data_IF_207592219983
#
_entry.id   IF_207592219983
#
_cell.length_a   1.000
_cell.length_b   1.000
_cell.length_c   1.000
_cell.angle_alpha   90.00
_cell.angle_beta   90.00
_cell.angle_gamma   90.00
#
_symmetry.space_group_name_H-M   'P 1'
#
loop_
_entity.id
_entity.type
_entity.pdbx_description
1 polymer ?
#
# COMPACT_ATOMS: atom_id res chain seq x y z
N UNK A 1 0.63 8.13 8.37
CA UNK A 1 0.42 8.51 7.23
C UNK A 1 0.99 10.23 7.39
N UNK A 2 1.76 10.47 6.21
CA UNK A 2 2.35 11.80 6.32
C UNK A 2 1.61 13.14 5.56
N UNK A 3 2.72 14.23 6.03
CA UNK A 3 1.93 15.77 5.32
C UNK A 3 1.40 15.63 3.98
N UNK A 4 2.80 15.00 3.03
CA UNK A 4 2.33 14.59 1.62
C UNK A 4 1.11 14.29 1.06
N UNK A 5 0.22 14.56 0.66
CA UNK A 5 -1.37 14.33 -0.04
C UNK A 5 -0.46 13.77 -1.33
N UNK A 6 -0.90 12.38 -1.98
CA UNK A 6 -1.04 11.44 -3.51
C UNK A 6 -2.03 11.60 -4.12
N UNK A 7 -2.21 11.60 -5.14
CA UNK A 7 -3.72 11.52 -6.08
C UNK A 7 -3.33 9.27 -6.22
N UNK A 8 -4.63 9.04 -5.88
CA UNK A 8 -4.70 7.48 -5.93
C UNK A 8 -6.13 7.17 -7.21
N UNK A 9 -5.60 6.80 -8.42
CA UNK A 9 -6.35 6.09 -9.43
C UNK A 9 -6.94 4.75 -9.21
N UNK A 10 -8.24 4.79 -8.97
CA UNK A 10 -8.68 3.32 -8.60
C UNK A 10 -10.28 2.79 -9.95
N UNK A 11 -9.47 1.61 -10.39
CA UNK A 11 -11.02 0.82 -11.49
C UNK A 11 -11.72 -0.07 -10.33
N UNK A 12 -12.00 0.35 -9.35
CA UNK A 12 -12.00 -0.66 -8.16
C UNK A 12 -14.16 -0.43 -7.90
N UNK A 13 -14.57 -1.30 -7.44
CA UNK A 13 -15.86 -0.80 -6.83
C UNK A 13 -15.77 0.68 -6.23
N UNK A 14 -17.14 1.47 -6.41
CA UNK A 14 -17.65 2.81 -5.50
C UNK A 14 -16.88 2.72 -3.93
N UNK A 15 -17.75 1.25 -3.55
CA UNK A 15 -17.48 0.98 -2.09
C UNK A 15 -16.40 0.53 -1.40
N UNK A 16 -15.30 0.63 -2.27
CA UNK A 16 -13.82 0.61 -1.74
C UNK A 16 -13.28 2.37 -1.92
N UNK A 17 -12.82 2.91 -1.01
CA UNK A 17 -12.14 3.96 -1.02
C UNK A 17 -10.52 3.82 -0.50
N UNK A 18 -10.03 4.71 -1.65
CA UNK A 18 -8.57 4.74 -1.28
C UNK A 18 -8.31 5.89 -1.45
N UNK A 19 -7.02 5.80 -0.05
CA UNK A 19 -6.04 7.11 -0.04
C UNK A 19 -4.36 6.99 -0.01
N UNK A 20 -3.85 7.96 -0.31
CA UNK A 20 -2.49 8.22 -0.65
C UNK A 20 -2.11 9.11 -0.09
N UNK A 21 -0.90 8.80 0.89
CA UNK A 21 -0.04 9.91 1.67
C UNK A 21 1.87 9.30 1.38
N UNK A 22 2.42 10.10 1.44
CA UNK A 22 4.23 10.43 2.13
C UNK A 22 3.77 9.40 3.46
N UNK A 23 4.69 8.56 3.61
CA UNK A 23 4.80 8.21 4.40
C UNK A 23 5.58 9.16 5.72
N UNK A 24 5.23 8.92 6.98
CA UNK A 24 5.43 9.42 8.25
C UNK A 24 6.53 9.22 8.43
N UNK A 25 7.82 10.51 8.67
CA UNK A 25 9.14 10.20 9.50
C UNK A 25 9.94 9.37 8.45
N UNK A 26 9.77 8.88 7.55
CA UNK A 26 10.69 7.95 6.78
C UNK A 26 10.03 7.92 4.99
N UNK A 27 10.84 7.73 4.34
CA UNK A 27 10.76 7.31 3.19
C UNK A 27 9.89 6.07 2.50
N UNK A 28 8.81 6.69 1.20
CA UNK A 28 7.56 6.24 0.77
C UNK A 28 6.65 6.49 1.06
N UNK A 29 5.69 5.65 0.94
CA UNK A 29 4.33 5.94 0.62
C UNK A 29 2.77 5.36 2.10
N UNK A 30 1.72 5.87 2.12
CA UNK A 30 1.03 5.01 2.94
C UNK A 30 -0.02 5.19 2.20
N UNK A 31 -0.70 3.80 2.16
CA UNK A 31 -2.36 3.71 1.43
C UNK A 31 -3.37 3.57 2.61
N UNK A 32 -4.70 4.02 2.74
CA UNK A 32 -5.36 3.85 3.82
C UNK A 32 -6.34 3.20 2.40
N UNK A 33 -7.04 2.00 2.65
CA UNK A 33 -7.96 1.63 2.28
C UNK A 33 -8.93 1.20 3.23
N UNK A 34 -10.51 1.53 2.67
CA UNK A 34 -11.32 1.51 3.74
C UNK A 34 -12.77 0.74 2.92
N UNK A 35 -12.95 -0.49 3.23
CA UNK A 35 -13.72 -1.15 2.40
C UNK A 35 -15.18 -0.96 3.24
N UNK A 36 -16.32 -0.25 2.36
CA UNK A 36 -17.17 -0.05 3.08
C UNK A 36 -18.82 -1.00 2.23
N UNK A 37 -18.12 -1.89 1.60
CA UNK A 37 -19.35 -3.31 1.49
C UNK A 37 -19.03 -4.06 2.32
N UNK A 38 -20.85 -4.60 2.69
CA UNK A 38 -20.95 -5.19 3.86
C UNK A 38 -20.80 -6.43 3.58
N UNK A 39 -20.91 -7.20 2.09
CA UNK A 39 -20.42 -9.03 1.63
C UNK A 39 -19.29 -8.92 0.69
N UNK A 40 -18.58 -7.63 0.18
CA UNK A 40 -17.69 -8.09 -0.76
C UNK A 40 -16.32 -8.03 0.11
N UNK A 41 -15.94 -8.86 0.14
CA UNK A 41 -14.07 -8.71 0.53
C UNK A 41 -13.23 -8.57 -0.95
N UNK A 42 -12.59 -7.84 -1.25
CA UNK A 42 -11.37 -7.08 -2.16
C UNK A 42 -10.29 -7.83 -2.34
N UNK A 43 -9.72 -8.07 -3.39
CA UNK A 43 -8.33 -8.46 -3.83
C UNK A 43 -7.89 -7.47 -4.26
N UNK A 44 -6.87 -6.72 -3.63
CA UNK A 44 -6.32 -5.65 -4.48
C UNK A 44 -4.89 -6.00 -4.91
N UNK A 45 -4.97 -5.46 -5.99
CA UNK A 45 -3.60 -4.71 -6.82
C UNK A 45 -2.98 -3.36 -6.62
N UNK A 46 -1.50 -3.01 -6.71
CA UNK A 46 -1.43 -1.55 -6.56
C UNK A 46 -0.11 -1.39 -7.56
N UNK A 47 -0.84 -0.74 -8.39
CA UNK A 47 0.10 0.20 -9.55
C UNK A 47 1.28 1.63 -9.20
N UNK A 48 2.26 1.64 -9.67
CA UNK A 48 2.52 3.06 -9.86
C UNK A 48 2.16 3.44 -10.89
N UNK A 49 1.75 4.53 -11.32
CA UNK A 49 1.50 5.51 -12.83
C UNK A 49 2.63 6.20 -12.99
N UNK A 50 3.78 6.84 -11.38
CA UNK A 50 4.87 7.45 -11.94
C UNK A 50 5.84 7.43 -12.89
N UNK A 51 5.73 6.90 -13.84
CA UNK A 51 6.66 6.18 -15.39
C UNK A 51 5.92 6.24 -16.51
N UNK A 52 4.81 6.09 -16.59
CA UNK A 52 4.02 6.70 -17.88
C UNK A 52 4.58 7.52 -18.51
N UNK A 53 5.33 8.00 -19.17
CA UNK A 53 5.95 8.97 -20.14
C UNK A 53 6.92 8.15 -21.54
N UNK A 54 5.87 7.05 -21.67
CA UNK A 54 6.37 6.47 -22.97
C UNK A 54 5.78 7.24 -24.39
N UNK A 55 6.39 8.51 -24.59
CA UNK A 55 6.43 9.50 -26.06
C UNK A 55 6.64 8.37 -26.72
N UNK A 56 6.14 7.42 -27.56
CA UNK A 56 6.10 6.46 -28.81
C UNK A 56 6.16 7.13 -30.01
N UNK A 57 7.24 8.63 -30.06
CA UNK A 57 7.34 8.52 -31.66
C UNK A 57 7.98 7.42 -32.34
N UNK A 58 6.56 6.82 -33.21
CA UNK A 58 7.15 6.33 -33.75
C UNK A 58 8.46 6.11 -35.01
N UNK A 59 9.60 5.36 -34.75
CA UNK A 59 10.05 4.43 -36.19
C UNK A 59 10.77 3.50 -35.87
N UNK A 60 10.77 2.24 -36.10
CA UNK A 60 11.21 1.07 -36.59
C UNK A 60 12.53 0.93 -36.12
N UNK A 61 13.48 -0.03 -35.51
CA UNK A 61 14.50 -0.70 -36.28
C UNK A 61 15.55 -1.73 -34.69
N UNK A 62 15.23 -2.70 -35.02
CA UNK A 62 16.06 -3.82 -34.59
C UNK A 62 16.94 -3.46 -32.92
N UNK A 63 16.30 -4.24 -31.57
CA UNK A 63 17.38 -3.98 -30.30
C UNK A 63 16.16 -4.88 -29.43
N UNK A 64 16.78 -6.12 -29.52
CA UNK A 64 16.08 -7.26 -28.31
C UNK A 64 16.94 -6.72 -27.27
N UNK A 65 17.18 -5.87 -26.58
CA UNK A 65 18.26 -6.19 -25.10
C UNK A 65 18.16 -4.52 -24.58
N UNK A 66 17.22 -3.66 -25.12
CA UNK A 66 17.14 -2.73 -24.09
C UNK A 66 15.43 -2.59 -23.79
N UNK A 67 14.49 -3.19 -24.14
CA UNK A 67 12.96 -3.47 -23.84
C UNK A 67 13.28 -4.04 -22.27
N UNK A 68 13.86 -5.10 -21.77
CA UNK A 68 13.96 -5.79 -20.63
C UNK A 68 14.23 -5.21 -19.90
N UNK A 69 15.35 -4.38 -19.79
CA UNK A 69 15.41 -3.46 -19.27
C UNK A 69 14.35 -2.11 -18.25
N UNK A 70 14.03 -1.43 -19.27
CA UNK A 70 13.02 -0.60 -19.61
C UNK A 70 11.58 -1.54 -18.63
N UNK A 71 11.30 -2.57 -18.74
CA UNK A 71 9.98 -3.61 -18.12
C UNK A 71 10.57 -3.60 -16.71
N UNK A 72 11.68 -4.33 -16.06
CA UNK A 72 12.32 -4.29 -14.87
C UNK A 72 11.82 -2.76 -14.35
N UNK A 73 12.21 -1.75 -15.06
CA UNK A 73 11.45 -0.14 -14.68
C UNK A 73 10.03 0.01 -14.14
N UNK A 74 9.52 -0.87 -14.88
CA UNK A 74 7.97 -0.50 -14.73
C UNK A 74 6.98 -1.61 -13.66
N UNK A 75 7.88 -2.30 -13.45
CA UNK A 75 7.71 -3.39 -11.80
C UNK A 75 8.11 -2.65 -10.73
N UNK A 76 9.47 -1.94 -10.83
CA UNK A 76 10.31 -1.46 -9.80
C UNK A 76 9.31 0.09 -9.15
N UNK A 77 8.46 -0.37 -7.91
CA UNK A 77 8.18 0.93 -7.25
C UNK A 77 9.47 0.97 -6.31
N UNK A 78 10.84 0.71 -6.23
CA UNK A 78 11.91 0.82 -5.66
C UNK A 78 12.76 1.68 -6.80
N UNK A 79 13.57 2.41 -5.78
CA UNK A 79 14.64 3.17 -6.17
C UNK A 79 15.69 2.29 -6.92
N UNK A 80 16.39 2.69 -7.58
CA UNK A 80 17.91 2.45 -7.92
C UNK A 80 19.00 1.87 -7.21
N UNK A 81 18.46 1.74 -5.80
CA UNK A 81 19.19 1.61 -4.65
C UNK A 81 18.80 0.33 -3.79
N UNK A 82 17.73 -0.14 -4.08
CA UNK A 82 17.57 -1.73 -3.57
C UNK A 82 18.12 -2.41 -3.98
N UNK A 83 19.31 -3.48 -3.10
CA UNK A 83 19.70 -4.37 -3.32
C UNK A 83 18.53 -5.36 -3.56
N UNK A 84 19.11 -6.65 -4.26
CA UNK A 84 18.26 -7.91 -4.52
C UNK A 84 17.19 -8.71 -3.79
N UNK A 85 17.21 -7.88 -2.24
CA UNK A 85 16.56 -8.81 -1.24
C UNK A 85 14.85 -8.47 -1.55
N UNK A 86 14.19 -9.57 -0.70
CA UNK A 86 12.82 -9.70 -0.70
C UNK A 86 12.30 -8.34 0.05
N UNK A 87 11.40 -7.24 -0.71
CA UNK A 87 10.83 -6.27 -0.52
C UNK A 87 9.46 -6.37 0.29
N UNK A 88 9.26 -5.82 1.23
CA UNK A 88 8.78 -6.39 1.74
C UNK A 88 7.66 -5.17 2.33
N UNK A 89 6.32 -4.99 1.73
CA UNK A 89 5.28 -4.10 2.62
C UNK A 89 4.45 -4.36 4.32
N UNK A 90 4.60 -3.11 4.86
CA UNK A 90 4.19 -3.28 6.10
C UNK A 90 2.21 -2.89 6.05
N UNK A 91 1.52 -4.30 6.30
CA UNK A 91 0.08 -3.78 7.24
C UNK A 91 -0.15 -3.94 7.83
N UNK A 92 -1.53 -2.89 8.37
CA UNK A 92 -1.88 -3.21 9.45
C UNK A 92 -4.11 -2.75 9.22
N UNK A 93 -4.56 -3.90 9.88
CA UNK A 93 -5.63 -4.71 9.23
C UNK A 93 -6.52 -4.09 10.03
N UNK A 94 -7.83 -3.37 10.38
CA UNK A 94 -8.22 -3.15 11.38
C UNK A 94 -9.84 -3.59 11.55
N UNK A 95 -9.84 -4.25 12.28
CA UNK A 95 -11.89 -4.76 12.26
C UNK A 95 -12.25 -4.76 13.47
N UNK A 96 -13.73 -4.29 13.03
CA UNK A 96 -14.03 -4.58 14.97
C UNK A 96 -14.32 -6.38 15.59
N UNK A 97 -14.04 -5.89 16.66
CA UNK A 97 -13.96 -7.27 17.45
C UNK A 97 -15.06 -8.12 17.32
N UNK A 98 -15.06 -9.29 17.25
CA UNK A 98 -15.80 -10.21 16.76
C UNK A 98 -17.00 -9.84 15.55
N UNK A 99 -16.29 -9.08 14.81
CA UNK A 99 -16.94 -8.66 13.58
C UNK A 99 -18.10 -7.82 13.82
N UNK A 100 -18.34 -6.98 15.26
CA UNK A 100 -19.22 -6.23 15.36
C UNK A 100 -19.26 -4.47 15.43
N UNK A 101 -19.59 -4.29 13.75
CA UNK A 101 -19.29 -2.55 14.27
C UNK A 101 -19.46 -2.08 14.95
N UNK A 102 -20.42 -1.61 15.94
CA UNK A 102 -20.44 -0.96 17.18
C UNK A 102 -19.73 -1.08 18.37
N UNK A 103 -18.82 -2.07 18.24
CA UNK A 103 -17.97 -2.59 19.41
C UNK A 103 -16.57 -1.91 19.52
N UNK A 104 -16.54 -1.34 20.77
CA UNK A 104 -15.45 -0.29 20.71
C UNK A 104 -14.41 -0.77 21.30
N UNK A 105 -13.73 -2.04 20.90
CA UNK A 105 -12.34 -2.51 20.52
C UNK A 105 -12.25 -2.76 19.19
N UNK A 106 -11.63 -2.22 18.63
CA UNK A 106 -10.58 -2.60 17.42
C UNK A 106 -9.35 -3.32 17.67
N UNK A 107 -9.59 -4.40 16.48
CA UNK A 107 -8.55 -5.63 16.32
C UNK A 107 -7.83 -5.38 15.21
N UNK A 108 -6.53 -5.25 15.57
CA UNK A 108 -5.30 -4.82 14.38
C UNK A 108 -4.41 -6.33 14.34
N UNK A 109 -4.45 -6.44 13.27
CA UNK A 109 -4.02 -7.94 12.49
C UNK A 109 -4.63 -8.91 13.25
N UNK A 110 -5.62 -9.08 13.77
CA UNK A 110 -6.17 -10.08 14.62
C UNK A 110 -5.97 -9.89 16.20
N UNK A 111 -5.03 -8.84 16.52
CA UNK A 111 -4.53 -8.88 17.76
C UNK A 111 -5.76 -7.46 18.63
N UNK A 112 -6.74 -7.69 19.63
CA UNK A 112 -7.30 -6.67 20.16
C UNK A 112 -6.22 -5.18 20.90
N UNK A 113 -6.85 -4.02 20.13
CA UNK A 113 -5.98 -3.53 20.65
C UNK A 113 -6.80 -2.64 22.25
N UNK A 114 -5.93 -3.02 23.09
CA UNK A 114 -6.34 -2.41 24.50
C UNK A 114 -4.88 -1.44 24.99
N UNK A 115 -5.17 -0.67 25.91
CA UNK A 115 -3.68 -0.19 26.79
C UNK A 115 -3.40 -1.12 27.41
N UNK A 116 -1.90 -0.81 27.46
CA UNK A 116 -1.10 -2.09 28.34
C UNK A 116 -1.06 -1.36 29.67
N UNK A 117 -0.49 -2.26 30.61
CA UNK A 117 -1.12 -2.59 32.18
C UNK A 117 -0.53 -1.43 32.62
N UNK A 118 0.18 -0.77 32.00
CA UNK A 118 0.64 0.71 32.62
C UNK A 118 -0.14 1.99 32.04
N UNK A 119 -1.06 1.72 31.29
CA UNK A 119 -2.52 2.46 30.65
C UNK A 119 -1.74 2.82 29.12
N UNK A 120 -0.21 2.82 29.53
CA UNK A 120 0.34 3.10 27.93
C UNK A 120 -0.49 2.78 26.66
N UNK A 121 0.07 3.14 25.55
CA UNK A 121 -0.34 2.94 24.05
C UNK A 121 0.03 1.83 23.86
N UNK A 122 -0.65 0.58 23.55
CA UNK A 122 0.13 -0.87 22.69
C UNK A 122 0.61 -0.46 21.30
N UNK A 123 1.87 -1.48 21.45
CA UNK A 123 2.42 -1.85 20.11
C UNK A 123 1.46 -2.03 19.06
N UNK A 124 1.87 -1.28 18.41
CA UNK A 124 0.86 -1.22 16.81
C UNK A 124 1.92 -1.59 16.20
N UNK A 125 1.92 -3.22 15.83
CA UNK A 125 3.00 -3.68 15.17
C UNK A 125 2.09 -4.44 13.62
N UNK A 126 3.14 -4.53 12.65
CA UNK A 126 2.61 -4.48 11.47
C UNK A 126 2.87 -6.10 11.24
N UNK A 127 1.84 -6.71 9.69
CA UNK A 127 2.35 -7.87 9.46
C UNK A 127 2.90 -7.48 8.30
N UNK A 128 4.43 -8.12 7.54
CA UNK A 128 4.99 -7.89 6.98
C UNK A 128 4.85 -8.72 5.87
N UNK A 129 4.61 -8.62 4.31
CA UNK A 129 4.09 -9.26 3.67
C UNK A 129 4.74 -8.48 2.31
N UNK A 130 5.15 -9.77 1.20
CA UNK A 130 5.78 -9.89 0.08
C UNK A 130 5.07 -8.30 -0.29
N UNK A 131 5.86 -7.77 -1.04
CA UNK A 131 5.46 -6.49 -2.12
C UNK A 131 4.45 -6.31 -2.95
N UNK A 132 4.77 -7.82 -3.89
CA UNK A 132 4.18 -7.90 -5.00
C UNK A 132 2.90 -9.49 -5.16
N UNK A 133 2.46 -9.19 -3.64
CA UNK A 133 1.41 -10.06 -3.35
C UNK A 133 0.57 -9.73 -3.14
N UNK A 134 -1.02 -10.01 -3.84
CA UNK A 134 -2.00 -8.77 -3.75
C UNK A 134 -2.29 -8.75 -2.08
N UNK A 135 -3.35 -7.65 -1.88
CA UNK A 135 -3.48 -7.14 -0.89
C UNK A 135 -4.70 -7.56 -0.45
N UNK A 136 -5.42 -8.48 0.61
CA UNK A 136 -6.79 -8.65 1.29
C UNK A 136 -7.22 -8.20 2.02
N UNK A 137 -8.56 -7.26 1.30
CA UNK A 137 -9.59 -6.32 2.43
C UNK A 137 -11.12 -7.23 2.80
N UNK A 138 -10.85 -7.51 4.15
CA UNK A 138 -12.66 -7.75 4.52
C UNK A 138 -13.02 -6.87 4.31
N UNK A 139 -14.49 -7.14 3.95
CA UNK A 139 -16.19 -6.68 4.42
C UNK A 139 -15.97 -5.49 5.64
N UNK A 140 -16.54 -3.96 5.38
CA UNK A 140 -16.51 -3.15 6.10
C UNK A 140 -15.13 -3.17 7.32
N UNK A 141 -13.84 -2.79 6.38
CA UNK A 141 -13.25 -3.20 6.86
C UNK A 141 -12.30 -1.72 6.07
N UNK A 142 -10.65 -1.48 7.68
CA UNK A 142 -10.41 -0.55 7.30
C UNK A 142 -8.73 -0.99 7.06
N UNK A 143 -7.91 -1.17 6.38
CA UNK A 143 -6.40 -1.29 6.39
C UNK A 143 -5.54 0.09 5.89
N UNK A 144 -4.32 0.29 6.89
CA UNK A 144 -3.10 1.14 6.13
C UNK A 144 -2.28 0.03 5.89
N UNK A 145 -1.64 0.30 5.05
CA UNK A 145 -0.71 -0.51 3.96
C UNK A 145 1.09 0.61 3.44
N UNK A 146 2.04 0.58 4.28
CA UNK A 146 3.17 1.24 3.66
C UNK A 146 3.76 0.52 3.33
N UNK A 147 4.12 1.34 1.64
CA UNK A 147 5.47 0.87 1.33
C UNK A 147 6.66 1.51 1.38
N UNK A 148 7.52 1.09 2.44
CA UNK A 148 8.30 2.10 3.25
C UNK A 148 9.91 2.26 1.59
N UNK A 149 10.04 1.43 0.34
CA UNK A 149 10.66 1.38 -0.36
C UNK A 149 9.98 2.37 -1.82
N UNK A 150 9.63 2.87 -1.27
CA UNK A 150 8.78 3.48 -2.49
C UNK A 150 9.25 5.22 -2.94
N UNK A 151 9.51 5.01 -4.21
CA UNK A 151 10.11 6.00 -4.79
C UNK A 151 9.09 6.82 -5.27
N UNK A 152 8.37 8.07 -4.51
CA UNK A 152 8.09 9.29 -5.13
C UNK A 152 8.56 10.69 -5.30
N UNK A 153 8.51 11.10 -6.00
CA UNK A 153 9.50 12.85 -6.12
C UNK A 153 9.01 13.59 -5.08
N UNK A 154 7.55 13.75 -5.46
CA UNK A 154 7.14 14.72 -4.06
C UNK A 154 6.89 14.07 -2.22
N UNK A 155 7.99 12.55 -1.92
CA UNK A 155 7.93 12.44 -1.08
C UNK A 155 9.50 12.43 -0.34
N UNK A 156 9.79 13.11 -0.80
CA UNK A 156 11.74 13.35 -0.16
C UNK A 156 11.29 13.87 1.22
N UNK A 157 11.90 13.36 2.21
CA UNK A 157 12.16 13.47 3.49
C UNK A 157 13.11 14.73 3.62
#
# INVERSE_FOLDING_TARGET
>A
MGKGVLSVATDGSSSLRSYAHCSKEREGITLLLINLSNQTDYVISVHNSMNMKLTVKGKDINRESSLSRDIKRAVSWVGSTASDGHLTREEYHLTPKDGYLQSQTMVLNGIPLQLAEDEGIPKLDPVRVDVNSPIYITHLSIAFIVFPNFSARACVV
#
